data_IF_949170385852
#
_entry.id   IF_949170385852
#
_cell.length_a   1.000
_cell.length_b   1.000
_cell.length_c   1.000
_cell.angle_alpha   90.00
_cell.angle_beta   90.00
_cell.angle_gamma   90.00
#
_symmetry.space_group_name_H-M   'P 1'
#
loop_
_entity.id
_entity.type
_entity.pdbx_description
1 polymer ?
#
# COMPACT_ATOMS: atom_id res chain seq x y z
N UNK A 1 48.58 0.64 -4.43
CA UNK A 1 47.87 -0.61 -3.90
C UNK A 1 46.30 0.38 -3.98
N UNK A 2 45.43 -0.10 -5.02
CA UNK A 2 43.96 0.59 -5.00
C UNK A 2 43.13 0.03 -3.79
N UNK A 3 42.44 0.50 -2.73
CA UNK A 3 41.62 -0.22 -2.51
C UNK A 3 40.34 -0.65 -3.27
N UNK A 4 39.95 -1.71 -3.42
CA UNK A 4 38.68 -2.23 -3.56
C UNK A 4 37.86 -2.02 -2.91
N UNK A 5 36.48 -1.19 -2.99
CA UNK A 5 35.42 -1.15 -2.27
C UNK A 5 34.74 -2.10 -2.00
N UNK A 6 34.65 -2.74 -1.39
CA UNK A 6 33.79 -4.28 -1.43
C UNK A 6 32.25 -3.55 -2.23
N UNK A 7 31.91 -4.43 -3.09
CA UNK A 7 30.63 -4.45 -3.77
C UNK A 7 29.35 -4.66 -2.83
N UNK A 8 28.28 -4.30 -2.95
CA UNK A 8 27.13 -4.55 -2.66
C UNK A 8 26.47 -5.78 -2.46
N UNK A 9 27.29 -6.60 -3.64
CA UNK A 9 26.91 -8.10 -3.90
C UNK A 9 28.21 -9.15 -2.80
N UNK A 10 29.28 -8.30 -2.39
CA UNK A 10 30.61 -9.20 -1.68
C UNK A 10 29.74 -9.23 -0.42
N UNK A 11 28.64 -8.14 0.40
CA UNK A 11 28.28 -7.21 1.42
C UNK A 11 27.23 -8.66 2.12
N UNK A 12 26.38 -8.47 0.53
CA UNK A 12 25.40 -9.63 0.70
C UNK A 12 25.55 -10.94 0.91
N UNK A 13 26.12 -11.71 0.88
CA UNK A 13 27.12 -12.70 0.30
C UNK A 13 26.58 -13.69 -0.65
N UNK A 14 26.41 -12.97 -1.24
CA UNK A 14 25.79 -13.03 -3.32
C UNK A 14 27.28 -13.76 -4.02
N UNK A 15 28.59 -13.64 -3.15
CA UNK A 15 29.38 -13.63 -4.28
C UNK A 15 30.38 -15.45 -4.44
N UNK A 16 29.66 -15.95 -3.23
CA UNK A 16 29.91 -17.18 -3.68
C UNK A 16 28.81 -18.23 -3.88
N UNK A 17 28.66 -19.09 -5.11
CA UNK A 17 28.40 -20.15 -4.56
C UNK A 17 28.23 -21.27 -3.83
N UNK A 18 27.12 -20.79 -3.38
CA UNK A 18 27.22 -21.21 -1.63
C UNK A 18 25.83 -23.01 -1.38
N UNK A 19 25.93 -23.60 -2.94
CA UNK A 19 25.31 -24.97 -3.37
C UNK A 19 25.50 -26.16 -2.65
N UNK A 20 26.80 -26.06 -2.25
CA UNK A 20 28.01 -27.55 -1.65
C UNK A 20 27.27 -27.24 0.07
N UNK A 21 26.20 -28.35 0.42
CA UNK A 21 26.57 -28.68 1.52
C UNK A 21 25.21 -27.89 2.36
N UNK A 22 24.27 -26.63 1.58
CA UNK A 22 23.48 -25.93 2.37
C UNK A 22 22.01 -27.10 1.87
N UNK A 23 20.92 -27.47 2.75
CA UNK A 23 19.58 -28.20 2.21
C UNK A 23 18.92 -27.26 2.03
N UNK A 24 18.33 -27.80 1.27
CA UNK A 24 17.05 -26.72 0.46
C UNK A 24 15.95 -26.34 1.01
N UNK A 25 15.77 -27.19 2.38
CA UNK A 25 15.22 -26.74 3.73
C UNK A 25 15.59 -25.43 4.20
N UNK A 26 14.22 -24.60 4.12
CA UNK A 26 14.34 -23.01 4.88
C UNK A 26 13.66 -23.40 5.87
N UNK A 27 14.56 -23.64 6.73
CA UNK A 27 13.98 -23.56 8.51
C UNK A 27 13.90 -22.04 8.71
N UNK A 28 12.30 -21.88 9.38
CA UNK A 28 11.70 -20.73 9.37
C UNK A 28 12.24 -20.27 11.40
N UNK A 29 13.22 -19.83 11.54
CA UNK A 29 13.58 -19.61 13.25
C UNK A 29 13.01 -18.28 13.50
N UNK A 30 11.98 -17.97 14.14
CA UNK A 30 11.05 -16.82 14.25
C UNK A 30 12.12 -15.96 14.91
N UNK A 31 13.25 -16.25 15.56
CA UNK A 31 14.20 -15.70 16.46
C UNK A 31 15.14 -14.90 15.72
N UNK A 32 15.26 -15.46 14.31
CA UNK A 32 15.99 -14.34 13.18
C UNK A 32 15.17 -13.01 12.64
N UNK A 33 15.68 -12.17 13.69
CA UNK A 33 15.07 -10.74 13.81
C UNK A 33 15.45 -10.06 12.92
N UNK A 34 16.75 -10.26 12.24
CA UNK A 34 17.29 -9.55 10.60
C UNK A 34 16.53 -10.16 9.42
N UNK A 35 16.16 -10.60 9.67
CA UNK A 35 15.18 -11.42 8.72
C UNK A 35 13.53 -10.31 8.27
N UNK A 36 13.13 -9.56 9.46
CA UNK A 36 12.25 -8.73 9.82
C UNK A 36 12.76 -7.24 8.88
N UNK A 37 14.49 -6.80 8.64
CA UNK A 37 14.53 -5.59 8.43
C UNK A 37 15.18 -5.83 6.92
N UNK A 38 15.04 -4.37 5.97
CA UNK A 38 15.61 -4.19 4.81
C UNK A 38 17.44 -4.15 4.97
N UNK A 39 17.97 -4.50 4.16
CA UNK A 39 19.69 -4.37 4.48
C UNK A 39 19.47 -2.62 4.22
N UNK A 40 20.33 -2.51 4.70
CA UNK A 40 21.06 -0.73 4.95
C UNK A 40 19.39 -0.24 5.81
N UNK A 41 18.39 -0.48 6.11
CA UNK A 41 17.75 -0.15 7.46
C UNK A 41 18.31 0.39 8.48
N UNK A 42 18.28 1.65 8.82
CA UNK A 42 18.64 1.80 10.42
C UNK A 42 17.90 1.96 11.43
N UNK A 43 18.46 1.81 12.13
CA UNK A 43 18.13 1.34 13.89
C UNK A 43 17.89 3.12 14.42
N UNK A 44 16.56 3.05 14.74
CA UNK A 44 15.83 4.46 15.10
C UNK A 44 14.90 4.24 16.19
N UNK A 45 15.06 5.82 17.11
CA UNK A 45 14.14 5.65 18.37
C UNK A 45 13.49 6.43 17.87
N UNK A 46 11.66 6.08 17.90
CA UNK A 46 10.51 6.50 17.85
C UNK A 46 10.60 7.56 18.38
N UNK A 47 10.79 8.41 19.51
CA UNK A 47 10.71 9.09 20.28
C UNK A 47 11.93 10.26 19.67
N UNK A 48 13.06 10.12 19.21
CA UNK A 48 13.82 10.83 18.74
C UNK A 48 13.03 11.54 17.85
N UNK A 49 12.56 12.54 17.73
CA UNK A 49 11.91 13.77 16.94
C UNK A 49 12.45 14.49 16.10
N UNK A 50 12.56 14.69 14.34
CA UNK A 50 13.44 16.17 14.27
C UNK A 50 11.97 16.18 13.09
N UNK A 51 12.07 17.61 12.72
CA UNK A 51 11.48 18.71 11.72
C UNK A 51 12.35 19.21 10.24
N UNK A 52 11.73 19.51 9.32
CA UNK A 52 12.27 19.99 8.00
C UNK A 52 11.11 20.98 7.70
N UNK A 53 11.84 22.23 7.07
CA UNK A 53 10.88 22.87 6.19
C UNK A 53 11.32 22.28 4.92
N UNK A 54 9.96 22.03 4.21
CA UNK A 54 10.76 22.29 3.07
C UNK A 54 10.41 23.49 2.19
N UNK A 55 10.51 24.41 2.46
CA UNK A 55 10.13 25.57 1.57
C UNK A 55 10.80 25.94 0.21
N UNK A 56 12.47 25.81 0.89
CA UNK A 56 13.32 26.50 -0.18
C UNK A 56 13.74 24.81 -0.23
N UNK A 57 13.94 24.39 -0.19
CA UNK A 57 14.52 22.43 -0.74
C UNK A 57 13.82 22.10 -1.65
N UNK A 58 14.51 21.49 -2.72
CA UNK A 58 13.74 20.23 -3.44
C UNK A 58 13.85 19.29 -3.48
N UNK A 59 12.79 18.25 -3.89
CA UNK A 59 12.02 17.36 -3.40
C UNK A 59 13.58 16.23 -3.02
N UNK A 60 14.31 15.90 -4.40
CA UNK A 60 15.37 15.21 -4.07
C UNK A 60 16.28 15.63 -2.82
N UNK A 61 16.68 16.72 -2.33
CA UNK A 61 17.40 17.55 -0.93
C UNK A 61 16.26 17.30 0.10
N UNK A 62 15.00 16.89 0.13
CA UNK A 62 14.29 16.67 1.32
C UNK A 62 14.25 15.38 1.29
N UNK A 63 14.38 14.50 0.29
CA UNK A 63 14.59 12.84 0.17
C UNK A 63 15.99 12.27 1.02
N UNK A 64 17.20 13.61 0.56
CA UNK A 64 18.31 12.68 0.99
C UNK A 64 18.05 13.47 2.53
N UNK A 65 17.46 14.22 2.91
CA UNK A 65 17.43 14.73 4.39
C UNK A 65 16.81 13.95 5.47
N UNK A 66 15.47 13.47 4.81
CA UNK A 66 14.71 12.21 5.59
C UNK A 66 15.41 11.31 5.68
N UNK A 67 16.38 10.85 4.96
CA UNK A 67 17.27 9.34 4.77
C UNK A 67 18.69 10.38 5.42
N UNK A 68 19.05 11.16 6.01
CA UNK A 68 20.31 11.62 6.85
C UNK A 68 19.40 11.60 7.95
N UNK A 69 18.20 11.91 8.55
CA UNK A 69 17.74 11.80 9.48
C UNK A 69 17.20 10.41 10.41
N UNK A 70 17.20 9.50 9.40
CA UNK A 70 17.07 8.15 9.79
C UNK A 70 18.39 7.48 10.28
N UNK A 71 19.75 7.76 9.35
CA UNK A 71 20.77 7.41 9.93
C UNK A 71 21.62 8.33 11.05
N UNK A 72 21.05 9.31 11.55
CA UNK A 72 21.00 9.72 12.84
C UNK A 72 20.19 9.16 13.75
N UNK A 73 19.42 8.06 13.79
CA UNK A 73 18.88 7.54 14.51
C UNK A 73 17.02 8.16 14.67
N UNK A 74 17.04 8.88 14.09
CA UNK A 74 15.52 9.81 13.96
C UNK A 74 14.29 8.57 13.95
N UNK A 75 13.39 8.30 14.83
CA UNK A 75 12.52 7.23 14.20
C UNK A 75 11.16 8.02 13.77
N UNK A 76 10.82 9.55 13.91
CA UNK A 76 9.61 10.32 13.77
C UNK A 76 10.71 11.46 13.31
N UNK A 77 9.98 11.84 11.58
CA UNK A 77 10.56 12.85 10.87
C UNK A 77 9.16 13.58 10.25
N UNK A 78 9.32 15.22 10.44
CA UNK A 78 8.22 15.83 10.26
C UNK A 78 8.17 16.69 9.30
N UNK A 79 7.97 16.69 7.98
CA UNK A 79 8.04 17.37 6.67
C UNK A 79 6.91 18.78 6.87
N UNK A 80 7.64 20.11 7.01
CA UNK A 80 6.58 21.24 6.88
C UNK A 80 6.60 21.89 5.50
N UNK A 81 5.83 22.04 5.23
CA UNK A 81 5.14 22.77 4.19
C UNK A 81 5.76 22.43 2.89
N UNK A 82 5.10 20.71 2.65
CA UNK A 82 5.60 20.12 1.35
C UNK A 82 5.36 20.38 0.11
N UNK A 83 4.42 21.83 -0.11
CA UNK A 83 3.96 22.17 -1.57
C UNK A 83 3.39 21.28 -2.21
N UNK A 84 2.88 20.09 -1.82
CA UNK A 84 2.70 19.52 -2.95
C UNK A 84 3.82 18.72 -4.02
N UNK A 85 4.73 18.91 -3.57
CA UNK A 85 5.68 18.40 -4.16
C UNK A 85 5.90 16.80 -4.52
N UNK A 86 6.50 16.55 -5.80
CA UNK A 86 6.21 14.89 -5.93
C UNK A 86 7.12 14.10 -5.24
N UNK A 87 6.54 13.03 -5.60
CA UNK A 87 7.64 11.91 -5.35
C UNK A 87 8.60 11.90 -3.73
N UNK A 88 7.96 12.47 -2.27
CA UNK A 88 8.35 12.55 -1.15
C UNK A 88 8.09 11.89 -0.53
N UNK A 89 9.11 11.38 0.58
CA UNK A 89 8.80 10.15 1.06
C UNK A 89 9.02 8.65 0.04
N UNK A 90 9.14 8.42 -0.94
CA UNK A 90 8.96 7.30 -1.99
C UNK A 90 10.84 6.02 -1.55
N UNK A 91 9.94 4.94 -1.30
CA UNK A 91 10.83 3.92 -1.28
C UNK A 91 11.75 4.21 0.52
N UNK A 92 11.00 4.16 1.01
CA UNK A 92 11.25 4.20 2.35
C UNK A 92 10.60 3.12 3.01
N UNK A 93 11.93 2.49 3.41
CA UNK A 93 12.06 1.00 4.12
C UNK A 93 12.20 0.77 5.28
N UNK A 94 12.17 1.71 6.08
CA UNK A 94 12.49 1.56 7.58
C UNK A 94 11.05 1.99 8.25
N UNK A 95 10.71 0.87 8.86
CA UNK A 95 9.57 1.20 10.35
C UNK A 95 9.92 2.62 10.82
N UNK A 96 9.34 3.54 10.84
CA UNK A 96 9.27 4.81 11.55
C UNK A 96 8.18 5.85 11.58
N UNK A 97 8.10 6.69 11.76
CA UNK A 97 6.71 7.98 11.91
C UNK A 97 6.88 9.02 11.00
N UNK A 98 6.28 9.12 10.22
CA UNK A 98 6.66 10.23 8.73
C UNK A 98 5.74 10.88 9.05
N UNK A 99 5.30 12.87 9.11
CA UNK A 99 4.41 13.24 9.23
C UNK A 99 4.69 14.11 7.99
N UNK A 100 3.78 14.42 7.27
CA UNK A 100 3.80 15.90 5.85
C UNK A 100 2.55 16.21 6.57
N UNK A 101 3.37 17.83 7.23
CA UNK A 101 2.59 18.90 7.56
C UNK A 101 1.55 19.81 6.45
N UNK A 102 1.30 18.85 5.01
CA UNK A 102 0.32 19.61 3.81
C UNK A 102 -0.11 18.50 3.09
N UNK A 103 0.03 19.40 1.78
CA UNK A 103 -0.14 18.79 0.37
C UNK A 103 0.97 17.55 -0.04
N UNK A 104 0.93 16.32 -0.37
CA UNK A 104 1.89 15.86 -1.56
C UNK A 104 1.56 16.03 -2.84
N UNK A 105 2.09 15.99 -3.15
CA UNK A 105 2.10 15.70 -5.26
C UNK A 105 2.23 14.00 -5.62
N UNK A 106 2.63 14.22 -7.08
CA UNK A 106 2.26 13.21 -7.22
C UNK A 106 3.29 11.82 -6.97
N UNK A 107 2.44 10.68 -6.63
CA UNK A 107 3.44 9.53 -6.11
C UNK A 107 4.24 9.73 -5.02
N UNK A 108 3.22 10.73 -4.21
CA UNK A 108 3.93 10.39 -2.55
C UNK A 108 3.85 9.42 -2.05
N UNK A 109 4.45 9.20 -1.46
CA UNK A 109 4.67 7.59 -0.56
C UNK A 109 5.04 6.54 -0.90
N UNK A 110 5.22 6.37 -2.37
CA UNK A 110 5.14 5.20 -2.85
C UNK A 110 6.01 4.44 -2.68
N UNK A 111 6.13 2.58 -2.90
CA UNK A 111 7.10 1.94 -3.03
C UNK A 111 7.51 1.86 -1.65
N UNK A 112 6.77 2.37 -0.30
CA UNK A 112 7.16 1.74 1.28
C UNK A 112 7.07 0.58 1.43
N UNK A 113 8.02 0.21 2.69
CA UNK A 113 7.38 -0.88 3.35
C UNK A 113 7.47 -0.36 5.02
N UNK A 114 6.88 -0.77 5.62
CA UNK A 114 6.56 -0.30 6.69
C UNK A 114 6.37 0.70 7.72
N UNK A 115 6.77 1.81 7.49
CA UNK A 115 6.58 2.86 8.03
C UNK A 115 5.04 3.50 8.25
N UNK A 116 4.53 4.52 9.08
CA UNK A 116 3.46 5.16 9.52
C UNK A 116 3.56 6.52 9.30
N UNK A 117 2.76 6.75 8.25
CA UNK A 117 2.60 7.68 6.99
C UNK A 117 1.09 8.82 7.66
N UNK A 118 1.41 10.10 8.01
CA UNK A 118 0.12 10.83 8.62
C UNK A 118 0.55 12.15 7.46
N UNK A 119 -0.58 12.40 6.33
CA UNK A 119 -0.62 13.48 5.40
C UNK A 119 -1.48 14.35 6.57
N UNK A 120 -1.66 15.80 6.28
CA UNK A 120 -2.51 16.53 6.95
C UNK A 120 -3.24 17.21 5.64
N UNK A 121 -2.49 17.48 4.35
CA UNK A 121 -3.04 17.63 3.32
C UNK A 121 -3.55 16.91 2.06
N UNK A 122 -3.99 17.18 1.32
CA UNK A 122 -4.40 16.29 -0.34
C UNK A 122 -3.17 15.58 -0.72
N UNK A 123 -3.79 14.23 -1.48
CA UNK A 123 -2.25 13.74 -2.27
C UNK A 123 -2.86 13.57 -3.53
N UNK A 124 -1.75 13.99 -4.39
CA UNK A 124 -1.46 13.45 -6.04
C UNK A 124 -2.35 12.12 -6.49
N UNK A 125 -1.95 11.70 -7.66
CA UNK A 125 -2.06 10.89 -8.32
C UNK A 125 -1.12 9.86 -7.68
N UNK A 126 -1.50 8.46 -7.90
CA UNK A 126 -0.79 7.18 -7.44
C UNK A 126 0.10 7.22 -6.01
N UNK A 127 -0.26 8.25 -4.58
CA UNK A 127 0.08 8.31 -3.56
C UNK A 127 -0.19 6.93 -3.13
N UNK A 128 0.76 6.29 -2.83
CA UNK A 128 1.11 4.88 -1.68
C UNK A 128 1.06 3.97 -3.09
N UNK A 129 1.46 4.22 -3.99
CA UNK A 129 1.50 2.81 -5.68
C UNK A 129 2.45 2.30 -4.76
N UNK A 130 2.34 0.37 -5.07
CA UNK A 130 3.56 -0.09 -4.27
C UNK A 130 3.58 -0.31 -3.01
N UNK A 131 2.98 -0.13 -2.11
CA UNK A 131 3.12 0.24 -0.94
C UNK A 131 2.84 -1.39 -0.27
N UNK A 132 4.07 -1.93 0.38
CA UNK A 132 4.27 -3.61 0.67
C UNK A 132 3.41 -3.26 2.02
N UNK A 133 3.99 -2.71 3.07
CA UNK A 133 3.29 -2.97 4.41
C UNK A 133 3.50 -1.50 4.98
N UNK A 134 2.87 -1.42 6.36
CA UNK A 134 3.01 0.21 6.88
C UNK A 134 0.91 0.37 7.10
N UNK A 135 1.13 1.99 7.33
CA UNK A 135 -0.16 2.59 7.48
C UNK A 135 0.15 3.90 6.82
N UNK A 136 -0.34 4.20 6.17
CA UNK A 136 -0.73 5.66 5.38
C UNK A 136 -2.01 6.32 5.55
N UNK A 137 -1.90 7.45 6.46
CA UNK A 137 -3.35 7.69 6.60
C UNK A 137 -3.07 9.45 5.98
N UNK A 138 -4.36 9.77 5.07
CA UNK A 138 -4.71 10.80 4.13
C UNK A 138 -5.70 11.76 4.88
N UNK A 139 -5.34 13.04 5.47
CA UNK A 139 -6.71 13.46 6.40
C UNK A 139 -7.39 14.38 5.16
N UNK A 140 -7.17 14.84 4.32
CA UNK A 140 -8.37 15.19 2.78
C UNK A 140 -8.26 14.41 1.78
N UNK A 141 -8.81 14.72 0.73
CA UNK A 141 -9.03 13.74 -0.82
C UNK A 141 -7.31 13.31 -1.18
N UNK A 142 -7.73 12.01 -2.16
CA UNK A 142 -6.37 11.56 -2.67
C UNK A 142 -6.94 11.66 -4.42
N UNK A 143 -5.89 12.04 -5.10
CA UNK A 143 -6.18 11.75 -6.25
C UNK A 143 -6.53 10.64 -7.18
N UNK A 144 -6.31 10.24 -8.34
CA UNK A 144 -6.53 9.05 -8.88
C UNK A 144 -5.05 7.83 -8.80
N UNK A 145 -5.43 6.51 -8.95
CA UNK A 145 -4.80 5.50 -8.64
C UNK A 145 -4.18 5.68 -7.09
N UNK A 146 -4.34 6.14 -6.69
CA UNK A 146 -4.32 5.97 -5.28
C UNK A 146 -4.47 4.23 -4.77
N UNK A 147 -2.90 4.10 -4.08
CA UNK A 147 -2.84 2.58 -3.36
C UNK A 147 -2.84 1.55 -5.04
N UNK A 148 -2.13 2.34 -5.58
CA UNK A 148 -2.04 1.34 -7.31
C UNK A 148 -0.99 0.22 -6.62
N UNK A 149 -1.19 -1.19 -7.36
CA UNK A 149 -0.46 -2.06 -7.07
C UNK A 149 0.05 -1.96 -5.56
N UNK A 150 -0.65 -2.01 -4.57
CA UNK A 150 -0.28 -1.67 -3.35
C UNK A 150 -0.36 -3.68 -3.00
N UNK A 151 0.74 -3.80 -1.87
CA UNK A 151 0.25 -5.31 -1.29
C UNK A 151 0.05 -6.09 -0.33
N UNK A 152 -0.01 -4.99 0.41
CA UNK A 152 0.21 -4.99 2.20
C UNK A 152 -0.21 -3.82 2.69
N UNK A 153 -0.44 -3.60 4.38
CA UNK A 153 -0.87 -2.57 5.21
C UNK A 153 -1.95 -1.73 5.12
N UNK A 154 -2.02 -1.02 5.40
CA UNK A 154 -3.80 -0.03 5.47
C UNK A 154 -3.46 1.46 4.96
N UNK A 155 -3.74 1.25 3.62
CA UNK A 155 -3.97 2.82 3.32
C UNK A 155 -5.65 3.65 3.39
N UNK A 156 -4.97 4.48 4.45
CA UNK A 156 -6.25 5.20 4.59
C UNK A 156 -6.49 6.57 3.80
N UNK A 157 -7.76 7.41 3.25
CA UNK A 157 -7.84 8.38 3.04
C UNK A 157 -9.59 8.88 3.82
N UNK A 158 -9.46 9.87 4.42
CA UNK A 158 -10.66 10.65 5.21
C UNK A 158 -11.24 10.95 4.52
N UNK A 159 -11.17 11.61 3.36
CA UNK A 159 -11.93 12.49 2.31
C UNK A 159 -12.60 11.43 0.76
N UNK A 160 -12.22 11.50 -0.02
CA UNK A 160 -12.94 11.19 -1.20
C UNK A 160 -11.50 11.24 -2.37
N UNK A 161 -11.37 10.14 -2.89
CA UNK A 161 -10.57 9.33 -4.02
C UNK A 161 -10.51 9.46 -5.48
N UNK A 162 -9.80 9.46 -6.29
CA UNK A 162 -9.95 9.76 -7.27
C UNK A 162 -10.57 7.74 -8.16
N UNK A 163 -10.18 8.40 -9.69
CA UNK A 163 -10.41 6.92 -10.24
C UNK A 163 -9.26 6.24 -10.95
N UNK A 164 -9.43 4.73 -10.42
CA UNK A 164 -8.62 3.81 -10.46
C UNK A 164 -8.22 3.83 -8.84
N UNK A 165 -8.61 3.79 -8.11
CA UNK A 165 -8.36 3.74 -6.90
C UNK A 165 -8.05 1.98 -6.57
N UNK A 166 -7.02 1.83 -6.32
CA UNK A 166 -6.66 0.46 -6.22
C UNK A 166 -6.17 -0.75 -7.45
N UNK A 167 -6.28 -0.08 -8.28
CA UNK A 167 -5.69 -0.53 -9.57
C UNK A 167 -4.65 -1.44 -9.55
N UNK A 168 -4.71 -3.30 -9.52
CA UNK A 168 -3.73 -3.43 -9.79
C UNK A 168 -3.49 -4.28 -8.30
N UNK A 169 -4.05 -4.21 -7.16
CA UNK A 169 -3.98 -4.67 -6.02
C UNK A 169 -3.94 -5.73 -5.56
N UNK A 170 -2.85 -6.64 -5.40
CA UNK A 170 -1.88 -7.81 -4.76
C UNK A 170 -2.57 -8.13 -3.66
N UNK A 171 -2.97 -7.47 -2.45
CA UNK A 171 -2.95 -7.02 -0.81
C UNK A 171 -3.40 -6.42 -0.04
N UNK A 172 -3.56 -6.16 1.04
CA UNK A 172 -3.32 -4.61 1.55
C UNK A 172 -5.09 -4.74 1.71
N UNK A 173 -5.34 -3.11 2.81
CA UNK A 173 -6.15 -2.56 2.88
C UNK A 173 -6.80 -1.03 2.37
N UNK A 174 -7.48 -0.72 1.55
CA UNK A 174 -7.67 0.59 1.18
C UNK A 174 -8.67 0.95 2.21
N UNK A 175 -9.33 1.91 2.46
CA UNK A 175 -10.39 2.67 3.30
C UNK A 175 -10.54 3.54 2.92
N UNK A 176 -11.87 4.45 2.57
CA UNK A 176 -11.73 5.49 2.17
C UNK A 176 -12.95 5.87 2.66
N UNK A 177 -13.18 7.22 3.09
CA UNK A 177 -13.85 7.80 4.15
C UNK A 177 -15.47 8.71 3.25
N UNK A 178 -15.00 9.22 2.04
CA UNK A 178 -15.70 9.82 1.13
C UNK A 178 -16.02 8.90 0.03
N UNK A 179 -16.45 9.36 -1.47
CA UNK A 179 -16.70 8.41 -2.57
C UNK A 179 -15.27 8.52 -3.13
N UNK A 180 -15.46 7.28 -4.19
CA UNK A 180 -14.88 6.55 -4.72
C UNK A 180 -14.80 6.79 -6.13
N UNK A 181 -13.55 7.19 -7.28
CA UNK A 181 -13.73 7.35 -8.68
C UNK A 181 -14.19 5.79 -9.29
N UNK A 182 -14.55 6.32 -10.76
CA UNK A 182 -14.69 5.10 -11.46
C UNK A 182 -13.92 4.08 -11.62
N UNK A 183 -13.43 3.18 -11.87
CA UNK A 183 -12.92 2.13 -12.31
C UNK A 183 -12.09 1.80 -11.16
N UNK A 184 -12.70 1.82 -9.57
CA UNK A 184 -11.55 1.77 -8.28
C UNK A 184 -11.90 -0.11 -8.28
N UNK A 185 -10.65 -0.02 -8.03
CA UNK A 185 -10.19 -1.62 -7.81
C UNK A 185 -10.42 -2.88 -8.87
N UNK A 186 -10.19 -1.70 -10.39
CA UNK A 186 -9.74 -1.87 -11.79
C UNK A 186 -8.74 -3.31 -11.69
N UNK A 187 -8.82 -4.65 -12.54
CA UNK A 187 -7.52 -5.55 -12.16
C UNK A 187 -7.14 -5.81 -11.03
N UNK A 188 -7.73 -5.91 -9.92
CA UNK A 188 -7.34 -5.96 -8.30
C UNK A 188 -7.62 -7.69 -7.92
N UNK A 189 -6.41 -8.31 -7.77
CA UNK A 189 -6.15 -9.62 -7.34
C UNK A 189 -6.44 -10.33 -5.96
N UNK A 190 -5.85 -9.37 -5.22
CA UNK A 190 -6.25 -9.98 -3.71
C UNK A 190 -6.10 -8.39 -2.91
N UNK A 191 -6.91 -8.59 -1.64
CA UNK A 191 -6.82 -7.69 -0.67
C UNK A 191 -8.38 -6.84 -0.48
N UNK A 192 -8.75 -5.98 -0.14
CA UNK A 192 -9.68 -5.10 0.67
C UNK A 192 -9.95 -3.71 0.16
N UNK A 193 -11.26 -3.14 -0.43
CA UNK A 193 -11.33 -2.07 -0.84
C UNK A 193 -12.57 -1.88 0.82
N UNK A 194 -12.57 -0.60 1.35
CA UNK A 194 -13.65 -0.06 2.09
C UNK A 194 -14.32 1.71 1.23
N UNK A 195 -15.47 1.74 1.33
CA UNK A 195 -15.75 2.77 0.81
C UNK A 195 -17.07 3.33 1.32
N UNK A 196 -17.03 4.37 2.39
CA UNK A 196 -17.78 4.72 3.28
C UNK A 196 -19.25 5.51 2.44
N UNK A 197 -18.42 6.05 1.61
CA UNK A 197 -19.43 6.86 0.32
C UNK A 197 -19.89 6.00 -0.85
N UNK A 198 -20.23 7.10 -1.99
CA UNK A 198 -20.83 6.81 -3.40
C UNK A 198 -19.47 6.12 -4.04
N UNK A 199 -19.86 5.42 -4.99
CA UNK A 199 -18.50 4.80 -6.20
C UNK A 199 -18.85 4.85 -7.39
N UNK A 200 -18.35 5.36 -8.42
CA UNK A 200 -18.56 6.01 -9.43
C UNK A 200 -18.89 4.25 -10.63
N UNK A 201 -18.93 4.68 -12.01
CA UNK A 201 -19.08 3.49 -12.59
C UNK A 201 -17.67 2.51 -12.77
N UNK A 202 -18.02 0.90 -13.49
CA UNK A 202 -17.01 -0.17 -13.10
C UNK A 202 -16.47 -0.47 -12.19
N UNK A 203 -17.02 -0.55 -11.20
CA UNK A 203 -16.59 -0.94 -10.01
C UNK A 203 -15.99 -2.13 -10.21
N UNK A 204 -14.70 -2.36 -9.60
CA UNK A 204 -13.97 -3.81 -9.78
C UNK A 204 -14.23 -4.87 -11.10
N UNK A 205 -13.94 -3.93 -11.89
CA UNK A 205 -13.91 -4.24 -13.74
C UNK A 205 -12.56 -5.18 -13.68
N UNK A 206 -12.56 -6.12 -13.91
CA UNK A 206 -11.27 -7.11 -14.57
C UNK A 206 -11.30 -7.58 -13.09
N UNK A 207 -11.79 -7.90 -12.19
CA UNK A 207 -11.26 -8.26 -11.04
C UNK A 207 -10.91 -9.87 -10.42
N UNK A 208 -10.11 -10.22 -10.36
CA UNK A 208 -10.01 -11.97 -10.45
C UNK A 208 -10.28 -12.09 -8.72
N UNK A 209 -9.98 -11.63 -7.38
CA UNK A 209 -10.20 -11.95 -6.44
C UNK A 209 -10.03 -10.68 -5.18
N UNK A 210 -10.14 -10.80 -4.14
CA UNK A 210 -10.58 -9.83 -3.15
C UNK A 210 -11.79 -9.31 -3.23
N UNK A 211 -12.07 -8.59 -1.96
CA UNK A 211 -13.58 -7.94 -1.36
C UNK A 211 -13.82 -6.46 -1.36
N UNK A 212 -14.79 -6.24 -2.32
CA UNK A 212 -15.23 -4.50 -1.76
C UNK A 212 -16.36 -4.40 -1.23
N UNK A 213 -16.46 -3.70 0.10
CA UNK A 213 -17.72 -2.73 0.68
C UNK A 213 -17.93 -1.51 0.40
N UNK A 214 -18.42 -1.47 -0.11
CA UNK A 214 -19.62 -0.55 -0.52
C UNK A 214 -20.75 -0.10 0.43
N UNK A 215 -20.53 1.37 1.14
CA UNK A 215 -21.40 1.98 1.83
C UNK A 215 -22.15 2.83 1.25
N UNK A 216 -22.25 3.57 0.31
CA UNK A 216 -23.14 4.28 -0.42
C UNK A 216 -23.77 3.47 -1.72
N UNK A 217 -23.93 4.13 -2.62
CA UNK A 217 -24.77 3.94 -4.16
C UNK A 217 -23.07 3.76 -4.94
N UNK A 218 -23.93 2.41 -5.58
CA UNK A 218 -22.81 2.01 -6.78
C UNK A 218 -23.60 2.03 -8.28
N UNK A 219 -22.53 3.15 -8.87
CA UNK A 219 -23.00 3.56 -10.24
C UNK A 219 -23.40 2.49 -11.12
N UNK A 220 -21.96 1.55 -11.46
CA UNK A 220 -22.35 0.55 -12.25
C UNK A 220 -21.09 -0.49 -11.34
N UNK A 221 -21.17 -2.12 -11.56
CA UNK A 221 -20.34 -2.82 -11.53
C UNK A 221 -19.38 -3.00 -13.27
N UNK A 222 -17.91 -3.36 -13.02
CA UNK A 222 -17.12 -4.06 -13.74
C UNK A 222 -17.84 -5.35 -14.10
N UNK A 223 -16.91 -5.68 -15.42
CA UNK A 223 -17.50 -6.62 -16.08
C UNK A 223 -17.11 -8.26 -15.17
N UNK A 224 -16.57 -8.44 -14.74
CA UNK A 224 -16.51 -9.34 -13.40
C UNK A 224 -17.00 -9.19 -12.06
N UNK A 225 -17.20 -7.96 -11.69
CA UNK A 225 -17.69 -7.79 -10.09
C UNK A 225 -19.21 -8.23 -9.93
N UNK A 226 -19.38 -8.75 -9.40
CA UNK A 226 -20.46 -9.46 -8.40
C UNK A 226 -20.90 -8.76 -7.34
N UNK A 227 -22.29 -8.66 -7.14
CA UNK A 227 -23.10 -8.58 -5.83
C UNK A 227 -22.66 -10.07 -4.67
N UNK A 228 -22.36 -10.06 -3.64
CA UNK A 228 -22.40 -10.76 -2.90
C UNK A 228 -23.34 -10.88 -1.30
N UNK A 229 -23.19 -11.74 -0.53
CA UNK A 229 -24.02 -11.98 0.79
C UNK A 229 -22.92 -11.26 1.66
N UNK A 230 -23.11 -10.33 2.78
CA UNK A 230 -22.37 -9.65 3.87
C UNK A 230 -22.92 -10.72 4.99
N UNK A 231 -21.46 -10.90 5.12
CA UNK A 231 -21.71 -12.10 6.41
C UNK A 231 -21.49 -11.99 7.83
N UNK A 232 -21.73 -12.73 8.42
CA UNK A 232 -21.72 -11.93 10.24
C UNK A 232 -19.93 -11.65 10.61
N UNK A 233 -18.76 -12.43 10.02
CA UNK A 233 -17.40 -12.28 9.96
C UNK A 233 -17.15 -10.74 9.69
N UNK A 234 -17.64 -10.72 8.19
CA UNK A 234 -17.57 -9.63 7.26
C UNK A 234 -18.29 -8.36 8.39
N UNK A 235 -19.03 -8.33 8.99
CA UNK A 235 -19.34 -7.21 9.55
C UNK A 235 -18.61 -6.73 11.03
N UNK A 236 -18.15 -8.05 11.32
CA UNK A 236 -17.14 -7.93 13.09
C UNK A 236 -16.36 -7.47 12.02
N UNK A 237 -15.19 -7.92 11.80
CA UNK A 237 -14.16 -7.56 10.35
C UNK A 237 -14.48 -6.03 10.51
N UNK A 238 -15.62 -5.77 9.43
CA UNK A 238 -15.36 -4.15 9.15
C UNK A 238 -15.51 -3.42 10.61
N UNK A 239 -16.35 -3.77 11.35
CA UNK A 239 -15.82 -3.14 12.79
C UNK A 239 -14.86 -2.72 13.53
N UNK A 240 -14.06 -4.03 13.29
CA UNK A 240 -12.57 -3.55 14.10
C UNK A 240 -11.83 -2.92 13.01
N UNK A 241 -11.87 -2.85 11.77
CA UNK A 241 -10.58 -2.17 10.88
C UNK A 241 -11.17 -0.95 11.08
N UNK A 242 -12.49 -0.73 10.52
CA UNK A 242 -12.57 0.95 11.18
C UNK A 242 -12.43 1.58 12.34
N UNK A 243 -12.65 1.00 13.15
CA UNK A 243 -12.11 0.99 14.80
C UNK A 243 -10.53 1.31 14.69
N UNK A 244 -9.73 0.50 14.38
CA UNK A 244 -8.14 0.73 14.30
C UNK A 244 -7.71 1.95 13.25
N UNK A 245 -8.45 1.88 12.05
CA UNK A 245 -8.12 3.22 11.28
C UNK A 245 -9.12 4.41 11.90
N UNK A 246 -9.35 4.26 12.64
CA UNK A 246 -9.94 5.80 13.34
C UNK A 246 -10.93 6.40 12.28
N UNK A 247 -11.53 5.89 11.54
CA UNK A 247 -12.30 5.72 10.35
C UNK A 247 -13.74 5.37 10.66
N UNK A 248 -14.64 6.57 9.97
CA UNK A 248 -16.48 5.26 9.94
C UNK A 248 -16.70 4.88 11.57
N UNK A 249 -16.69 5.32 12.59
CA UNK A 249 -16.95 4.66 13.97
C UNK A 249 -18.75 4.93 13.74
N UNK A 250 -19.13 5.52 13.41
CA UNK A 250 -20.68 5.89 13.49
C UNK A 250 -21.49 5.34 11.85
N UNK A 251 -20.87 4.28 10.90
CA UNK A 251 -21.24 3.91 9.94
C UNK A 251 -21.68 2.68 10.89
N UNK A 252 -22.77 2.37 10.21
CA UNK A 252 -23.59 1.14 10.16
C UNK A 252 -23.01 0.05 8.85
N UNK A 253 -22.15 -0.70 9.48
CA UNK A 253 -21.69 -1.72 8.55
C UNK A 253 -22.34 -2.79 8.02
N UNK A 254 -23.45 -2.78 8.52
CA UNK A 254 -24.48 -4.06 8.46
C UNK A 254 -25.04 -3.83 7.07
N UNK A 255 -25.40 -2.34 6.47
CA UNK A 255 -25.88 -2.12 5.82
C UNK A 255 -24.89 -2.29 3.90
N UNK A 256 -23.31 -2.77 4.36
CA UNK A 256 -22.79 -2.27 3.14
C UNK A 256 -23.42 -3.33 2.36
N UNK A 257 -23.04 -2.80 0.98
CA UNK A 257 -22.97 -3.97 -0.43
C UNK A 257 -21.46 -4.94 -0.16
N UNK A 258 -21.54 -5.90 -0.25
CA UNK A 258 -20.49 -6.51 -0.40
C UNK A 258 -20.35 -7.30 -2.26
N UNK A 259 -19.12 -6.75 -2.56
CA UNK A 259 -18.66 -7.42 -4.02
C UNK A 259 -17.49 -7.75 -4.05
N UNK A 260 -17.45 -9.05 -4.99
CA UNK A 260 -16.39 -10.23 -4.87
C UNK A 260 -16.38 -10.67 -6.53
N UNK A 261 -15.09 -10.85 -7.00
CA UNK A 261 -14.85 -11.58 -8.26
C UNK A 261 -16.11 -12.69 -8.64
N UNK A 262 -16.73 -12.48 -9.95
CA UNK A 262 -17.52 -13.34 -10.25
C UNK A 262 -16.98 -14.47 -10.90
N UNK A 263 -15.53 -14.46 -10.98
CA UNK A 263 -14.58 -15.60 -11.98
C UNK A 263 -15.09 -16.40 -12.79
N UNK A 264 -15.19 -15.37 -13.82
CA UNK A 264 -15.84 -15.70 -15.58
C UNK A 264 -14.40 -15.38 -15.89
N UNK A 265 -13.30 -14.46 -15.34
CA UNK A 265 -12.15 -14.63 -16.27
C UNK A 265 -11.32 -14.89 -15.52
N UNK A 266 -11.58 -16.26 -15.08
CA UNK A 266 -10.38 -17.03 -14.16
C UNK A 266 -10.06 -17.98 -15.74
N UNK A 267 -9.29 -17.74 -16.35
CA UNK A 267 -8.87 -18.74 -17.65
C UNK A 267 -7.80 -19.46 -16.72
N UNK A 268 -7.88 -20.25 -16.20
CA UNK A 268 -6.76 -20.75 -15.46
C UNK A 268 -7.27 -22.06 -16.80
N UNK A 269 -6.17 -22.41 -17.46
CA UNK A 269 -6.32 -23.76 -18.06
C UNK A 269 -6.35 -24.38 -16.96
N UNK A 270 -7.46 -25.75 -16.89
CA UNK A 270 -7.70 -26.64 -15.67
C UNK A 270 -6.83 -28.39 -16.24
N UNK A 271 -6.03 -27.84 -17.69
CA UNK A 271 -5.33 -28.51 -17.91
C UNK A 271 -3.32 -28.65 -17.94
N UNK A 272 -2.77 -28.85 -17.38
CA UNK A 272 -1.72 -29.04 -17.20
C UNK A 272 -0.54 -29.11 -18.79
N UNK A 273 0.40 -28.74 -18.99
CA UNK A 273 0.67 -28.86 -20.25
C UNK A 273 0.98 -29.99 -20.75
N UNK A 274 1.18 -31.02 -20.16
CA UNK A 274 0.33 -32.50 -20.70
C UNK A 274 -0.64 -32.81 -20.88
N UNK A 275 -1.90 -31.91 -20.23
CA UNK A 275 -2.74 -32.57 -20.34
C UNK A 275 -3.40 -31.67 -21.62
N UNK A 276 -2.96 -30.82 -22.46
CA UNK A 276 -3.19 -30.49 -24.05
C UNK A 276 -2.53 -31.48 -25.26
N UNK A 277 -3.51 -32.78 -24.58
CA UNK A 277 -3.29 -33.23 -26.32
C UNK A 277 -4.10 -32.40 -27.33
N UNK A 278 -3.85 -32.40 -28.05
CA UNK A 278 -4.57 -31.78 -29.77
C UNK A 278 -4.26 -30.67 -30.45
N UNK A 279 -3.25 -29.84 -30.15
CA UNK A 279 -2.88 -28.95 -31.41
C UNK A 279 -1.47 -29.20 -31.36
N UNK A 280 -1.84 -29.64 -32.94
CA UNK A 280 -1.05 -29.84 -34.34
C UNK A 280 -1.43 -28.27 -35.13
#
# INVERSE_FOLDING_TARGET
>A
MANLKSSKSQSMGLHKEVLKGRTQQVFFNPEEAENFFYYGAYDVDFNKRKEIDAKNLTCRQLNEKINSFMKEGCGTIVVKNPQGKHSLGVGILNKLNLIFEGSLGYFGVGSIDGPVVRITGRVGWSCAENMMAGKVVVKKNAGSCFGAAIRGGDLICEGSVGARTGIDMKGGTIIIGGDAGAFTGFMMQRGRIIILGDVGINLGDSMYDGTIFVGGKIKSLGSDAIKSNLTAQDIDWLKRKLKVAEIGSNFNVSKMTKIVAGKKLWNYDQLEPTEKKGAI
#
